data_IF_358862376845
#
_entry.id   IF_358862376845
#
_cell.length_a   1.000
_cell.length_b   1.000
_cell.length_c   1.000
_cell.angle_alpha   90.00
_cell.angle_beta   90.00
_cell.angle_gamma   90.00
#
_symmetry.space_group_name_H-M   'P 1'
#
loop_
_entity.id
_entity.type
_entity.pdbx_description
1 polymer ?
#
# COMPACT_ATOMS: atom_id res chain seq x y z
N UNK A 1 -11.21 -4.76 -14.25
CA UNK A 1 -11.56 -4.81 -12.90
C UNK A 1 -12.42 -3.65 -12.50
N UNK A 2 -14.03 -4.34 -12.47
CA UNK A 2 -14.87 -4.15 -12.88
C UNK A 2 -16.05 -3.34 -11.66
N UNK A 3 -15.80 -2.79 -10.37
CA UNK A 3 -16.59 -1.78 -9.80
C UNK A 3 -15.51 -0.87 -8.99
N UNK A 4 -14.88 0.29 -9.17
CA UNK A 4 -14.76 1.83 -8.71
C UNK A 4 -15.30 2.44 -7.69
N UNK A 5 -16.85 1.98 -7.98
CA UNK A 5 -17.93 2.56 -6.75
C UNK A 5 -17.89 1.66 -5.26
N UNK A 6 -17.30 0.84 -5.32
CA UNK A 6 -17.46 -0.03 -4.05
C UNK A 6 -16.56 0.30 -3.10
N UNK A 7 -15.80 1.13 -2.79
CA UNK A 7 -14.54 1.31 -1.66
C UNK A 7 -15.53 2.66 -1.21
N UNK A 8 -16.18 3.73 -2.21
CA UNK A 8 -17.54 4.07 -1.15
C UNK A 8 -18.53 4.39 -0.16
N UNK A 9 -18.63 3.20 -0.98
CA UNK A 9 -19.88 2.37 0.25
C UNK A 9 -19.55 1.97 1.56
N UNK A 10 -18.35 1.65 1.59
CA UNK A 10 -17.64 0.96 2.83
C UNK A 10 -16.70 2.52 3.21
N UNK A 11 -16.84 3.76 3.19
CA UNK A 11 -16.95 4.54 4.24
C UNK A 11 -15.70 5.50 3.74
N UNK A 12 -14.97 5.31 2.25
CA UNK A 12 -13.68 6.15 1.94
C UNK A 12 -13.81 7.14 1.90
N UNK A 13 -13.34 8.36 2.00
CA UNK A 13 -13.93 9.63 1.83
C UNK A 13 -12.64 10.44 1.41
N UNK A 14 -12.54 10.72 -0.14
CA UNK A 14 -11.29 11.51 -0.45
C UNK A 14 -11.07 12.99 0.03
N UNK A 15 -11.36 13.55 1.07
CA UNK A 15 -10.87 14.43 2.22
C UNK A 15 -10.18 14.24 2.82
N UNK A 16 -10.23 13.09 3.01
CA UNK A 16 -9.52 12.67 4.21
C UNK A 16 -7.73 12.39 3.73
N UNK A 17 -6.93 12.02 4.95
CA UNK A 17 -5.29 11.57 4.19
C UNK A 17 -6.08 9.59 3.81
N UNK A 18 -4.77 9.35 3.30
CA UNK A 18 -4.79 8.08 2.51
C UNK A 18 -3.55 7.24 3.17
N UNK A 19 -3.63 6.06 3.90
CA UNK A 19 -2.24 6.00 4.23
C UNK A 19 -2.29 4.58 3.08
N UNK A 20 -1.79 3.88 2.55
CA UNK A 20 -1.46 2.41 1.81
C UNK A 20 -0.25 1.78 2.81
N UNK A 21 -0.35 0.68 3.39
CA UNK A 21 0.17 0.13 4.09
C UNK A 21 1.10 -1.60 3.23
N UNK A 22 1.96 -1.66 3.04
CA UNK A 22 2.18 -3.09 2.89
C UNK A 22 3.30 -3.40 3.73
N UNK A 23 2.96 -4.88 3.79
CA UNK A 23 3.84 -5.79 4.54
C UNK A 23 5.31 -6.25 3.92
N UNK A 24 6.18 -7.23 4.46
CA UNK A 24 7.52 -7.16 4.35
C UNK A 24 7.02 -9.04 3.75
N UNK A 25 8.52 -9.27 3.68
CA UNK A 25 8.53 -11.03 3.67
C UNK A 25 8.24 -11.85 4.93
N UNK A 26 7.62 -12.99 4.39
CA UNK A 26 6.73 -13.54 5.39
C UNK A 26 6.12 -13.02 6.62
N UNK A 27 5.17 -12.15 5.79
CA UNK A 27 3.87 -11.46 6.46
C UNK A 27 3.05 -10.85 5.88
N UNK A 28 1.95 -10.91 6.71
CA UNK A 28 0.62 -10.60 6.01
C UNK A 28 0.02 -9.17 6.83
N UNK A 29 -1.46 -8.74 6.30
CA UNK A 29 -1.94 -7.44 6.44
C UNK A 29 -2.16 -7.73 8.06
N UNK A 30 -1.93 -8.62 8.66
CA UNK A 30 -2.63 -9.26 10.43
C UNK A 30 -1.40 -9.56 11.64
N UNK A 31 -0.33 -8.89 10.47
CA UNK A 31 1.50 -8.79 11.47
C UNK A 31 1.05 -8.31 12.48
N UNK A 32 1.54 -7.80 13.61
CA UNK A 32 1.33 -7.17 14.83
C UNK A 32 1.57 -5.49 14.41
N UNK A 33 2.42 -5.53 13.75
CA UNK A 33 3.24 -4.69 13.08
C UNK A 33 2.86 -3.50 12.19
N UNK A 34 2.41 -4.18 11.30
CA UNK A 34 1.23 -3.56 10.45
C UNK A 34 -0.15 -3.26 10.83
N UNK A 35 -0.93 -4.01 12.05
CA UNK A 35 -1.85 -4.00 12.30
C UNK A 35 -1.94 -2.66 13.68
N UNK A 36 -0.62 -2.56 13.99
CA UNK A 36 -0.32 -1.56 15.13
C UNK A 36 -0.52 0.08 14.25
N UNK A 37 0.41 -0.12 13.33
CA UNK A 37 0.54 1.00 12.07
C UNK A 37 -0.96 1.57 11.98
N UNK A 38 -1.77 0.15 11.25
CA UNK A 38 -3.18 0.69 10.48
C UNK A 38 -3.95 1.51 11.86
N UNK A 39 -3.97 0.86 13.00
CA UNK A 39 -4.95 1.39 14.24
C UNK A 39 -4.40 2.38 14.50
N UNK A 40 -3.28 2.97 14.63
CA UNK A 40 -2.85 4.12 14.34
C UNK A 40 -2.88 5.67 13.31
N UNK A 41 -3.00 4.92 12.11
CA UNK A 41 -3.85 5.41 11.21
C UNK A 41 -4.87 5.99 11.37
N UNK A 42 -5.88 4.93 11.76
CA UNK A 42 -7.54 5.13 12.13
C UNK A 42 -7.52 5.79 12.90
N UNK A 43 -7.29 5.77 13.66
CA UNK A 43 -7.35 6.91 15.36
C UNK A 43 -7.48 7.97 14.52
N UNK A 44 -6.41 8.75 13.65
CA UNK A 44 -6.26 9.64 13.27
C UNK A 44 -7.45 10.14 11.56
N UNK A 45 -8.10 9.10 11.61
CA UNK A 45 -9.27 9.16 10.42
C UNK A 45 -8.83 9.32 8.96
N UNK A 46 -7.59 8.14 8.97
CA UNK A 46 -7.47 8.38 7.55
C UNK A 46 -7.97 6.96 6.40
N UNK A 47 -8.30 7.30 5.64
CA UNK A 47 -8.43 6.14 4.83
C UNK A 47 -7.29 5.09 4.89
N UNK A 48 -7.49 3.88 5.15
CA UNK A 48 -6.29 2.57 5.24
C UNK A 48 -6.55 1.30 4.16
N UNK A 49 -5.77 1.50 3.66
CA UNK A 49 -5.57 0.35 2.26
C UNK A 49 -4.44 -0.59 2.93
N UNK A 50 -4.61 -1.44 3.48
CA UNK A 50 -3.47 -2.76 3.52
C UNK A 50 -3.35 -3.12 2.25
N UNK A 51 -2.31 -3.66 1.27
CA UNK A 51 -1.79 -4.49 0.23
C UNK A 51 -1.70 -6.02 1.26
N UNK A 52 -2.53 -6.57 1.13
CA UNK A 52 -1.78 -8.43 1.67
C UNK A 52 -1.01 -8.79 -0.07
N UNK A 53 0.18 -9.90 0.35
CA UNK A 53 0.96 -10.15 -0.99
C UNK A 53 1.29 -11.36 -0.17
N UNK A 54 1.00 -11.73 1.05
CA UNK A 54 1.50 -13.21 1.73
C UNK A 54 1.64 -14.54 0.56
N UNK A 55 0.49 -14.53 -0.15
CA UNK A 55 0.60 -15.25 -1.10
C UNK A 55 2.05 -15.44 -2.01
N UNK A 56 2.48 -14.20 -2.23
CA UNK A 56 3.82 -14.23 -3.62
C UNK A 56 5.09 -13.63 -2.06
N UNK A 57 5.17 -13.84 -1.05
CA UNK A 57 6.38 -13.70 0.07
C UNK A 57 6.17 -14.89 1.33
N UNK A 58 5.62 -15.79 0.75
CA UNK A 58 6.11 -17.09 2.10
C UNK A 58 7.27 -17.33 2.00
N UNK A 59 8.16 -17.76 3.00
CA UNK A 59 8.86 -18.40 3.31
C UNK A 59 8.74 -20.02 2.81
N UNK A 60 10.31 -20.97 2.53
CA UNK A 60 11.56 -20.45 2.27
C UNK A 60 12.24 -19.47 0.71
N UNK A 61 10.50 -18.76 -0.14
CA UNK A 61 11.25 -18.45 -1.12
C UNK A 61 11.04 -17.02 -1.14
N UNK A 62 12.27 -16.94 -0.88
CA UNK A 62 13.05 -14.82 -0.49
C UNK A 62 13.40 -14.67 -1.81
N UNK A 63 13.96 -15.33 -2.88
CA UNK A 63 14.49 -14.88 -4.34
C UNK A 63 13.24 -14.51 -5.21
N UNK A 64 12.40 -15.51 -5.31
CA UNK A 64 11.01 -15.49 -5.95
C UNK A 64 10.22 -14.32 -5.34
N UNK A 65 9.98 -14.05 -3.91
CA UNK A 65 9.48 -12.82 -3.03
C UNK A 65 10.02 -11.30 -3.38
N UNK A 66 11.04 -11.28 -3.83
CA UNK A 66 11.91 -10.26 -4.48
C UNK A 66 11.27 -9.82 -5.56
N UNK A 67 11.75 -10.67 -6.74
CA UNK A 67 11.01 -10.75 -7.86
C UNK A 67 9.37 -10.18 -7.79
N UNK A 68 8.93 -11.40 -6.99
CA UNK A 68 7.28 -10.83 -7.40
C UNK A 68 7.08 -9.05 -6.62
N UNK A 69 7.98 -9.04 -5.83
CA UNK A 69 8.17 -7.26 -5.45
C UNK A 69 7.60 -6.41 -6.82
N UNK A 70 8.24 -6.51 -8.15
CA UNK A 70 8.00 -6.20 -9.17
C UNK A 70 6.31 -5.55 -9.56
N UNK A 71 5.86 -6.87 -9.65
CA UNK A 71 4.28 -7.48 -9.62
C UNK A 71 3.35 -6.68 -8.70
N UNK A 72 3.40 -6.72 -7.76
CA UNK A 72 3.22 -6.08 -6.57
C UNK A 72 3.18 -4.67 -6.75
N UNK A 73 4.22 -4.03 -7.13
CA UNK A 73 4.36 -2.52 -7.43
C UNK A 73 3.54 -1.84 -7.86
N UNK A 74 3.45 -3.00 -9.04
CA UNK A 74 2.64 -2.71 -10.57
C UNK A 74 1.20 -2.59 -10.20
N UNK A 75 0.65 -3.82 -9.15
CA UNK A 75 -0.90 -3.55 -9.30
C UNK A 75 -0.70 -2.75 -8.13
N UNK A 76 -0.20 -2.29 -7.24
CA UNK A 76 -0.24 -0.88 -6.13
C UNK A 76 -0.15 0.22 -6.45
N UNK A 77 0.58 0.72 -7.57
CA UNK A 77 0.72 1.46 -8.69
C UNK A 77 -0.53 1.88 -8.70
N UNK A 78 -1.34 0.71 -9.61
CA UNK A 78 -3.13 0.76 -10.25
C UNK A 78 -4.01 1.38 -9.10
N UNK A 79 -3.80 0.30 -8.16
CA UNK A 79 -4.65 1.26 -6.26
C UNK A 79 -4.06 2.53 -6.27
N UNK A 80 -2.93 2.88 -6.31
CA UNK A 80 -2.46 4.77 -6.23
C UNK A 80 -3.09 5.64 -7.42
N UNK A 81 -2.97 4.92 -8.53
CA UNK A 81 -3.36 5.64 -9.46
C UNK A 81 -5.23 5.59 -9.62
N UNK A 82 -5.86 4.95 -9.26
CA UNK A 82 -7.47 4.96 -8.86
C UNK A 82 -7.49 5.75 -7.92
N UNK A 83 -6.67 5.83 -6.89
CA UNK A 83 -7.17 6.83 -5.86
C UNK A 83 -7.07 8.36 -6.05
N UNK A 84 -5.99 8.77 -7.34
CA UNK A 84 -5.98 9.74 -7.51
C UNK A 84 -7.16 9.87 -8.61
N UNK A 85 -7.39 9.26 -9.20
CA UNK A 85 -8.92 9.33 -10.43
C UNK A 85 -9.90 9.77 -9.31
N UNK A 86 -9.81 9.15 -8.41
CA UNK A 86 -11.22 9.23 -7.70
C UNK A 86 -11.43 10.47 -6.82
N UNK A 87 -10.10 11.28 -6.77
CA UNK A 87 -10.25 13.00 -6.51
C UNK A 87 -9.18 13.01 -5.44
N UNK A 88 -8.03 11.88 -4.38
CA UNK A 88 -7.34 12.34 -4.41
C UNK A 88 -6.36 12.98 -4.63
N UNK A 89 -5.48 13.94 -3.53
CA UNK A 89 -4.20 14.48 -4.40
C UNK A 89 -2.97 13.79 -4.08
N UNK A 90 -1.71 13.95 -4.81
CA UNK A 90 -1.11 12.67 -4.40
C UNK A 90 -0.09 13.14 -3.08
N UNK A 91 -0.65 14.69 -2.11
CA UNK A 91 -0.42 14.75 -1.20
C UNK A 91 -1.21 14.55 -0.12
N UNK A 92 -2.14 13.86 -0.38
CA UNK A 92 -3.09 12.88 0.60
C UNK A 92 -2.68 11.73 0.94
N UNK A 93 -1.94 10.97 -0.01
CA UNK A 93 -1.34 9.97 -0.23
C UNK A 93 -0.25 9.52 0.12
N UNK A 94 0.10 8.90 1.56
CA UNK A 94 1.48 7.72 2.12
C UNK A 94 1.44 6.67 1.89
N UNK A 95 2.59 5.86 1.10
CA UNK A 95 2.89 4.62 1.11
C UNK A 95 3.60 4.43 2.05
N UNK A 96 3.30 2.64 3.38
CA UNK A 96 4.47 3.08 3.83
C UNK A 96 4.45 1.04 4.15
N UNK A 97 5.63 1.26 4.44
CA UNK A 97 6.55 -0.07 3.74
C UNK A 97 7.04 -0.64 4.82
N UNK A 98 6.85 -1.72 5.13
CA UNK A 98 8.22 -3.04 6.20
C UNK A 98 9.18 -3.61 5.23
N UNK A 99 10.14 -3.67 5.75
CA UNK A 99 11.34 -4.25 4.79
C UNK A 99 10.63 -4.43 3.20
N UNK A 100 10.80 -5.69 3.12
CA UNK A 100 10.09 -5.75 0.99
C UNK A 100 9.08 -4.74 1.07
N UNK A 101 8.33 -4.37 1.56
CA UNK A 101 6.90 -3.34 1.44
C UNK A 101 7.55 -2.73 1.44
N UNK A 102 8.95 -1.67 1.78
CA UNK A 102 9.31 -0.41 1.73
C UNK A 102 10.14 -0.05 -0.15
N UNK A 103 10.72 -0.97 -0.61
CA UNK A 103 10.94 -1.37 -1.61
C UNK A 103 9.84 -1.44 -2.59
N UNK A 104 9.12 -2.16 -2.00
CA UNK A 104 7.70 -1.96 -2.90
C UNK A 104 7.19 -0.36 -3.18
N UNK A 105 6.66 0.32 -2.46
CA UNK A 105 6.22 1.32 -2.42
C UNK A 105 7.62 2.65 -3.14
N UNK A 106 9.13 1.82 -2.80
CA UNK A 106 9.42 2.66 -3.89
C UNK A 106 9.29 2.35 -5.27
N UNK A 107 9.15 1.31 -5.91
CA UNK A 107 8.71 0.62 -6.86
C UNK A 107 7.90 1.15 -8.03
N UNK A 108 6.67 1.27 -6.74
CA UNK A 108 5.80 1.88 -7.61
C UNK A 108 5.82 3.55 -8.72
N UNK A 109 6.73 3.76 -8.39
CA UNK A 109 7.07 5.48 -9.15
C UNK A 109 7.78 5.08 -10.18
N UNK A 110 7.83 3.48 -10.87
CA UNK A 110 8.34 3.43 -12.00
C UNK A 110 6.85 2.78 -13.00
N UNK A 111 5.74 3.07 -12.01
CA UNK A 111 4.63 3.16 -12.79
C UNK A 111 3.66 3.88 -13.12
N UNK A 112 3.73 5.14 -12.33
CA UNK A 112 3.05 6.21 -11.94
C UNK A 112 3.12 7.19 -13.22
N UNK A 113 2.27 7.77 -13.57
CA UNK A 113 2.54 9.42 -14.64
C UNK A 113 2.58 10.51 -13.55
N UNK A 114 2.43 10.28 -12.36
CA UNK A 114 2.36 11.70 -11.11
C UNK A 114 3.71 10.89 -10.26
N UNK A 115 3.83 11.66 -9.42
CA UNK A 115 5.15 11.27 -8.92
C UNK A 115 4.35 11.07 -7.03
N UNK A 116 4.78 10.04 -6.05
CA UNK A 116 4.21 9.84 -5.15
C UNK A 116 4.60 10.96 -4.53
N UNK A 117 4.23 11.50 -3.20
CA UNK A 117 4.63 12.27 -2.52
C UNK A 117 5.46 12.38 -1.32
N UNK A 118 4.82 11.04 -0.64
CA UNK A 118 5.88 10.50 0.46
C UNK A 118 5.52 9.28 0.50
N UNK A 119 6.69 8.75 0.93
CA UNK A 119 6.86 7.03 1.30
C UNK A 119 7.84 6.74 2.62
N UNK A 120 7.37 6.24 3.81
CA UNK A 120 7.70 5.91 4.60
C UNK A 120 8.28 4.69 4.79
N UNK A 121 9.50 4.50 4.87
CA UNK A 121 10.30 2.83 4.90
C UNK A 121 10.69 2.82 6.51
N UNK A 122 10.05 1.30 6.89
CA UNK A 122 10.62 0.92 7.96
C UNK A 122 11.64 -0.33 7.59
N UNK A 123 12.34 -0.11 8.24
CA UNK A 123 13.75 -1.18 8.44
C UNK A 123 13.61 -2.28 9.27
N UNK A 124 14.33 -3.46 9.07
CA UNK A 124 14.10 -4.43 10.10
C UNK A 124 15.09 -4.26 11.03
#
# INVERSE_FOLDING_TARGET
MNKPKTIFNVGFNTNQQTAIIIHGFNGTQTSRHIMFLKDAYLSRKFNVFAVDWEALSQYPCYLSSLSNTKLVSQCTAQLYSFLTFAGCTSKQITCVGHSLGAHICGMMSNHLTKKQYKIIGILD
#
